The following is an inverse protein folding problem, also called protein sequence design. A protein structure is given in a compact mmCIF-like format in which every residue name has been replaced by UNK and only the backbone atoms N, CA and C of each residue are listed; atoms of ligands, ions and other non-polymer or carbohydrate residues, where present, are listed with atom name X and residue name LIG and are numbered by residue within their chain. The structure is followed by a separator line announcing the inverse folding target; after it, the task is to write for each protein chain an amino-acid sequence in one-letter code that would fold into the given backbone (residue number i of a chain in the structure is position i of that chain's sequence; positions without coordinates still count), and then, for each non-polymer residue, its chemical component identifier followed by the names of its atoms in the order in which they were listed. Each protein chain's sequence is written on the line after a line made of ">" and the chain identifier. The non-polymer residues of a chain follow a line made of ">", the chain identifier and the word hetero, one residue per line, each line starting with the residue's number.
data_IF_184399586393
#
_entry.id   IF_184399586393
#
_cell.length_a   1.000
_cell.length_b   1.000
_cell.length_c   1.000
_cell.angle_alpha   90.00
_cell.angle_beta   90.00
_cell.angle_gamma   90.00
#
_symmetry.space_group_name_H-M   'P 1'
#
loop_
_entity.id
_entity.type
_entity.pdbx_description
1 polymer ?
#
# COMPACT_ATOMS: atom_id res chain seq x y z
N UNK A 1 -29.36 -20.05 51.45
CA UNK A 1 -29.61 -19.09 50.32
C UNK A 1 -28.69 -18.94 49.77
N UNK A 2 -28.09 -20.01 49.17
CA UNK A 2 -26.99 -20.21 48.34
C UNK A 2 -26.70 -19.82 46.86
N UNK A 3 -26.34 -18.59 46.42
CA UNK A 3 -26.52 -17.75 45.38
C UNK A 3 -24.94 -19.26 44.51
N UNK A 4 -25.54 -19.94 44.11
CA UNK A 4 -24.62 -20.92 42.60
C UNK A 4 -24.18 -20.24 41.41
N UNK A 5 -23.06 -19.97 41.41
CA UNK A 5 -22.45 -18.84 40.26
C UNK A 5 -22.20 -19.70 39.16
N UNK A 6 -23.31 -20.18 38.74
CA UNK A 6 -23.05 -20.97 37.04
C UNK A 6 -22.20 -20.41 36.37
N UNK A 7 -21.40 -21.34 36.02
CA UNK A 7 -19.81 -21.38 35.12
C UNK A 7 -20.34 -21.59 33.73
N UNK A 8 -21.41 -21.07 32.91
CA UNK A 8 -21.59 -21.48 31.55
C UNK A 8 -21.52 -20.34 31.01
N UNK A 9 -21.22 -19.35 31.14
CA UNK A 9 -21.19 -18.46 30.14
C UNK A 9 -19.79 -18.61 29.70
N UNK A 10 -20.00 -19.15 27.95
CA UNK A 10 -18.93 -19.08 26.95
C UNK A 10 -19.34 -18.20 26.02
N UNK A 11 -18.00 -16.88 26.33
CA UNK A 11 -18.17 -16.37 25.47
C UNK A 11 -18.45 -16.24 23.89
N UNK A 12 -19.52 -15.89 23.77
CA UNK A 12 -20.34 -16.19 22.47
C UNK A 12 -19.76 -15.92 20.79
N UNK A 13 -19.33 -17.08 20.53
CA UNK A 13 -18.07 -16.90 19.12
C UNK A 13 -18.97 -15.85 18.38
N UNK A 14 -18.08 -14.67 18.52
CA UNK A 14 -19.09 -13.77 17.43
C UNK A 14 -18.66 -14.29 16.28
N UNK A 15 -20.38 -14.36 15.49
CA UNK A 15 -20.09 -14.70 14.14
C UNK A 15 -19.18 -13.85 13.31
N UNK A 16 -18.86 -14.60 12.53
CA UNK A 16 -18.20 -13.96 11.17
C UNK A 16 -19.08 -13.03 10.37
N UNK A 17 -18.26 -12.02 10.04
CA UNK A 17 -19.38 -10.90 9.05
C UNK A 17 -19.70 -11.60 7.62
N UNK A 18 -20.75 -11.92 7.13
CA UNK A 18 -20.67 -11.64 5.70
C UNK A 18 -19.82 -11.49 5.28
N UNK A 19 -19.43 -11.84 3.30
CA UNK A 19 -18.72 -11.40 2.58
C UNK A 19 -19.28 -10.28 1.90
N UNK A 20 -20.87 -9.71 2.29
CA UNK A 20 -21.24 -8.78 1.37
C UNK A 20 -20.88 -7.82 2.32
N UNK A 21 -21.32 -7.94 4.22
CA UNK A 21 -20.81 -6.83 4.82
C UNK A 21 -19.36 -6.47 4.76
N UNK A 22 -18.08 -7.14 4.64
CA UNK A 22 -16.67 -6.98 4.16
C UNK A 22 -16.93 -6.23 3.19
N UNK A 23 -17.41 -6.80 1.89
CA UNK A 23 -17.45 -5.80 1.07
C UNK A 23 -17.93 -4.54 0.54
N UNK A 24 -19.39 -4.43 1.22
CA UNK A 24 -19.66 -2.97 2.36
C UNK A 24 -18.82 -2.09 2.63
N UNK A 25 -18.38 -2.59 3.72
CA UNK A 25 -17.66 -1.69 4.50
C UNK A 25 -16.09 -1.42 4.00
N UNK A 26 -15.98 -2.08 3.11
CA UNK A 26 -14.49 -1.61 2.33
C UNK A 26 -14.55 -0.74 1.07
N UNK A 27 -15.90 -0.82 0.50
CA UNK A 27 -16.40 -0.12 -0.66
C UNK A 27 -16.87 1.30 0.10
N UNK A 28 -17.77 1.37 1.25
CA UNK A 28 -17.93 2.53 2.13
C UNK A 28 -16.55 3.67 2.09
N UNK A 29 -15.41 3.05 2.72
CA UNK A 29 -14.21 3.16 2.44
C UNK A 29 -13.46 3.56 1.52
N UNK A 30 -13.65 3.38 0.82
CA UNK A 30 -13.26 3.71 -0.96
C UNK A 30 -13.56 4.86 -1.18
N UNK A 31 -15.02 5.23 -0.70
CA UNK A 31 -15.73 6.27 -1.18
C UNK A 31 -14.99 7.38 -0.05
N UNK A 32 -14.49 7.15 1.06
CA UNK A 32 -14.06 8.28 2.22
C UNK A 32 -13.46 8.38 2.75
N UNK A 33 -12.60 7.57 2.30
CA UNK A 33 -10.89 7.45 3.20
C UNK A 33 -10.04 8.42 2.00
N UNK A 34 -9.65 9.77 2.78
CA UNK A 34 -9.08 10.70 1.99
C UNK A 34 -8.00 10.94 2.97
N UNK A 35 -6.56 11.13 1.45
CA UNK A 35 -5.25 11.31 2.15
C UNK A 35 -4.26 9.89 2.16
N UNK A 36 -3.18 9.94 2.89
CA UNK A 36 -2.16 9.10 2.61
C UNK A 36 -2.21 8.13 3.54
N UNK A 37 -1.17 7.01 3.02
CA UNK A 37 -1.63 5.59 4.19
C UNK A 37 -2.13 5.54 5.83
N UNK A 38 -1.41 6.88 6.47
CA UNK A 38 -1.42 6.81 7.99
C UNK A 38 -2.82 7.37 7.95
N UNK A 39 -3.60 8.13 7.19
CA UNK A 39 -5.34 8.44 7.42
C UNK A 39 -6.02 7.30 6.90
N UNK A 40 -5.59 6.42 6.19
CA UNK A 40 -6.44 5.39 6.00
C UNK A 40 -6.07 4.08 6.81
N UNK A 41 -4.86 4.12 7.74
CA UNK A 41 -4.99 2.87 8.41
C UNK A 41 -5.88 3.61 9.65
N UNK A 42 -5.93 5.03 10.17
CA UNK A 42 -6.87 5.70 10.94
C UNK A 42 -8.14 5.28 10.74
N UNK A 43 -8.51 5.41 9.18
CA UNK A 43 -10.25 5.32 9.22
C UNK A 43 -10.07 3.80 9.14
N UNK A 44 -9.78 2.74 8.92
CA UNK A 44 -9.28 1.46 9.18
C UNK A 44 -9.72 1.10 10.69
N UNK A 45 -8.98 1.68 11.51
CA UNK A 45 -9.12 1.90 12.79
C UNK A 45 -10.57 2.32 13.51
N UNK A 46 -10.55 3.62 13.10
CA UNK A 46 -11.91 3.56 13.82
C UNK A 46 -13.18 2.85 13.03
N UNK A 47 -13.53 2.28 11.79
CA UNK A 47 -14.22 1.46 10.90
C UNK A 47 -14.56 0.33 11.81
N UNK A 48 -13.28 -0.39 11.94
CA UNK A 48 -13.21 -1.82 12.09
C UNK A 48 -12.60 -2.42 13.83
N UNK A 49 -12.11 -1.70 14.27
CA UNK A 49 -11.60 -1.77 15.86
C UNK A 49 -13.06 -1.29 16.47
N UNK A 50 -12.89 0.18 16.17
CA UNK A 50 -14.03 0.84 17.14
C UNK A 50 -15.40 0.62 17.12
N UNK A 51 -15.63 0.77 15.59
CA UNK A 51 -17.48 1.09 15.38
C UNK A 51 -17.36 -0.49 15.32
N UNK A 52 -17.08 -0.85 14.42
CA UNK A 52 -17.74 -2.93 13.98
C UNK A 52 -16.90 -3.57 14.92
N UNK A 53 -16.04 -3.02 16.05
CA UNK A 53 -15.34 -4.23 17.05
C UNK A 53 -14.85 -5.66 15.95
N UNK A 54 -14.71 -5.58 14.78
CA UNK A 54 -14.10 -6.84 13.98
C UNK A 54 -13.00 -7.19 14.77
N UNK A 55 -11.82 -6.50 14.74
CA UNK A 55 -10.55 -6.25 15.60
C UNK A 55 -10.22 -6.01 16.56
N UNK A 56 -9.73 -6.25 17.38
CA UNK A 56 -8.91 -5.88 18.55
C UNK A 56 -7.90 -4.78 18.71
N UNK A 57 -7.70 -3.68 19.14
CA UNK A 57 -6.96 -2.84 19.29
C UNK A 57 -5.28 -3.16 18.97
N UNK A 58 -4.92 -4.47 19.54
CA UNK A 58 -3.38 -4.83 19.39
C UNK A 58 -3.31 -5.58 18.36
N UNK A 59 -4.14 -7.07 17.87
CA UNK A 59 -4.17 -7.34 16.87
C UNK A 59 -4.21 -6.38 15.72
N UNK A 60 -4.67 -5.71 15.55
CA UNK A 60 -4.91 -4.55 14.68
C UNK A 60 -3.55 -3.41 14.27
N UNK A 61 -2.82 -3.40 15.52
CA UNK A 61 -1.49 -2.94 16.21
C UNK A 61 -0.38 -4.13 15.15
N UNK A 62 -0.48 -5.27 15.49
CA UNK A 62 0.26 -5.96 14.77
C UNK A 62 0.25 -6.27 13.80
N UNK A 63 -0.77 -6.22 13.38
CA UNK A 63 -1.45 -6.10 11.33
C UNK A 63 -0.30 -5.17 10.79
N UNK A 64 -0.81 -3.97 11.48
CA UNK A 64 -0.23 -2.46 10.58
C UNK A 64 1.30 -2.85 10.54
N UNK A 65 1.97 -3.53 11.93
CA UNK A 65 3.45 -3.56 12.00
C UNK A 65 4.25 -4.60 10.65
N UNK A 66 3.31 -5.75 10.67
CA UNK A 66 3.72 -6.41 9.70
C UNK A 66 3.67 -6.09 8.12
N UNK A 67 2.61 -5.21 8.05
CA UNK A 67 1.94 -4.56 6.67
C UNK A 67 2.93 -3.22 6.53
N UNK A 68 3.47 -2.79 7.90
CA UNK A 68 4.39 -1.84 7.31
C UNK A 68 5.99 -2.55 7.36
N UNK A 69 6.22 -3.53 7.74
CA UNK A 69 7.74 -4.44 7.25
C UNK A 69 7.72 -5.15 5.94
N UNK A 70 6.30 -5.59 5.49
CA UNK A 70 6.54 -6.36 3.71
C UNK A 70 6.17 -5.19 2.96
N UNK A 71 7.28 -5.50 1.58
CA UNK A 71 6.93 -4.68 0.42
C UNK A 71 5.56 -4.38 0.08
N UNK A 72 5.11 -3.12 -0.36
CA UNK A 72 3.61 -3.08 -0.69
C UNK A 72 3.17 -1.59 -0.34
N UNK A 73 1.71 -1.40 -0.44
CA UNK A 73 1.08 -0.48 -0.10
C UNK A 73 0.30 -1.15 1.67
N UNK A 74 0.83 -0.14 2.66
CA UNK A 74 1.01 -0.47 4.02
C UNK A 74 -0.32 -0.50 4.20
N UNK A 75 -1.62 0.58 3.90
CA UNK A 75 -2.94 0.57 4.17
C UNK A 75 -4.17 -0.50 3.22
N UNK A 76 -3.45 -0.66 1.73
CA UNK A 76 -4.00 -1.59 1.20
C UNK A 76 -3.83 -3.31 1.72
N UNK A 77 -2.76 -3.47 2.20
CA UNK A 77 -2.02 -4.73 3.08
C UNK A 77 -3.01 -4.91 4.00
N UNK A 78 -3.41 -3.89 4.98
CA UNK A 78 -4.00 -4.08 6.07
C UNK A 78 -5.68 -4.10 5.87
N UNK A 79 -5.90 -4.01 4.85
CA UNK A 79 -7.20 -4.03 4.49
C UNK A 79 -7.81 -5.19 3.96
N UNK A 80 -6.93 -5.79 3.05
CA UNK A 80 -6.54 -7.16 2.39
C UNK A 80 -6.55 -7.76 3.49
N UNK A 81 -5.32 -7.77 5.01
CA UNK A 81 -5.40 -8.41 6.12
C UNK A 81 -6.91 -8.33 7.04
N UNK A 82 -7.31 -7.73 7.12
CA UNK A 82 -8.32 -7.84 7.65
C UNK A 82 -9.81 -8.43 7.03
N UNK A 83 -9.70 -8.36 6.09
CA UNK A 83 -10.68 -8.87 4.91
C UNK A 83 -10.43 -10.47 4.84
N UNK A 84 -9.18 -10.74 5.12
CA UNK A 84 -8.60 -12.51 5.12
C UNK A 84 -9.10 -12.81 6.40
N UNK A 85 -9.02 -12.12 7.36
CA UNK A 85 -9.04 -12.17 8.93
C UNK A 85 -10.65 -12.87 9.28
N UNK A 86 -11.62 -12.23 8.62
CA UNK A 86 -12.96 -12.22 8.68
C UNK A 86 -13.74 -12.61 7.33
N UNK A 87 -13.33 -12.90 6.44
CA UNK A 87 -13.34 -13.67 5.18
C UNK A 87 -13.03 -14.66 4.32
N UNK A 88 -12.04 -14.85 4.71
CA UNK A 88 -10.64 -15.99 4.28
C UNK A 88 -10.52 -15.24 3.05
N UNK A 89 -9.79 -15.83 2.16
CA UNK A 89 -9.35 -15.39 0.75
C UNK A 89 -10.54 -14.76 -0.26
N UNK A 90 -11.67 -15.28 -0.16
CA UNK A 90 -12.89 -14.59 -0.61
C UNK A 90 -12.90 -12.82 0.25
N UNK A 91 -12.52 -12.72 1.46
CA UNK A 91 -12.90 -11.74 2.22
C UNK A 91 -11.69 -10.54 1.50
N UNK A 92 -10.12 -11.65 1.32
CA UNK A 92 -9.40 -10.59 1.09
C UNK A 92 -9.48 -9.88 -0.44
N UNK A 93 -9.86 -10.91 -1.11
CA UNK A 93 -10.02 -10.26 -1.97
C UNK A 93 -11.41 -8.82 -2.18
N UNK A 94 -12.08 -9.57 -2.00
CA UNK A 94 -13.54 -8.37 -1.16
C UNK A 94 -13.51 -7.02 -0.84
N UNK A 95 -12.30 -7.04 0.15
CA UNK A 95 -11.65 -5.57 1.07
C UNK A 95 -10.91 -4.98 -0.22
N UNK A 96 -9.88 -5.37 -1.30
CA UNK A 96 -8.80 -5.25 -2.10
C UNK A 96 -10.03 -4.73 -2.89
N UNK A 97 -10.74 -5.03 -3.34
CA UNK A 97 -11.94 -5.29 -4.72
C UNK A 97 -12.94 -3.78 -4.33
N UNK A 98 -13.48 -3.47 -3.06
CA UNK A 98 -14.24 -2.80 -3.23
C UNK A 98 -13.92 -1.47 -2.45
N UNK A 99 -12.09 -1.17 -1.62
CA UNK A 99 -11.56 -0.54 -1.30
C UNK A 99 -10.64 0.23 -2.73
N UNK A 100 -10.53 -0.31 -3.20
CA UNK A 100 -9.58 0.24 -4.00
C UNK A 100 -10.89 0.17 -5.67
N UNK A 101 -10.78 -0.16 -6.42
CA UNK A 101 -12.17 0.40 -7.20
C UNK A 101 -12.82 1.55 -7.24
N UNK A 102 -13.48 2.32 -6.41
CA UNK A 102 -14.41 3.80 -6.61
C UNK A 102 -12.86 4.36 -6.66
N UNK A 103 -11.22 4.92 -6.25
CA UNK A 103 -10.29 5.63 -6.51
C UNK A 103 -9.97 5.52 -8.37
N UNK A 104 -9.55 3.68 -8.41
CA UNK A 104 -9.54 3.32 -9.80
C UNK A 104 -10.36 3.92 -10.90
N UNK A 105 -11.74 3.78 -10.88
CA UNK A 105 -12.66 4.37 -11.63
C UNK A 105 -13.08 5.99 -11.36
N UNK A 106 -12.37 6.61 -10.68
CA UNK A 106 -12.48 8.05 -10.59
C UNK A 106 -11.20 8.60 -11.71
N UNK A 107 -10.14 7.70 -11.45
CA UNK A 107 -8.96 8.19 -12.19
C UNK A 107 -9.11 7.86 -13.66
N UNK A 108 -9.12 6.69 -14.01
CA UNK A 108 -9.70 6.30 -15.20
C UNK A 108 -10.64 7.10 -15.80
N UNK A 109 -11.49 7.56 -14.92
CA UNK A 109 -12.94 8.96 -15.96
C UNK A 109 -12.09 9.51 -16.21
N UNK A 110 -11.35 10.79 -15.13
CA UNK A 110 -9.94 11.36 -15.10
C UNK A 110 -9.22 11.29 -16.33
N UNK A 111 -8.66 10.46 -16.64
CA UNK A 111 -7.81 10.32 -17.63
C UNK A 111 -8.69 10.61 -18.97
N UNK A 112 -9.52 9.12 -18.91
CA UNK A 112 -10.54 10.19 -20.55
C UNK A 112 -11.05 11.01 -20.67
N UNK A 113 -11.28 11.30 -19.25
CA UNK A 113 -12.14 12.83 -20.07
C UNK A 113 -11.05 13.77 -19.96
N UNK A 114 -9.86 14.45 -19.50
CA UNK A 114 -8.37 14.77 -20.02
C UNK A 114 -8.15 14.86 -21.67
N UNK A 115 -8.18 13.76 -21.87
CA UNK A 115 -8.29 13.63 -23.50
C UNK A 115 -9.36 13.86 -24.29
N UNK A 116 -10.54 13.82 -23.97
CA UNK A 116 -11.59 14.33 -24.51
C UNK A 116 -12.26 15.72 -24.54
N UNK A 117 -11.56 16.21 -23.57
CA UNK A 117 -12.36 17.68 -23.50
C UNK A 117 -11.25 18.43 -23.21
N UNK A 118 -9.91 18.32 -23.81
CA UNK A 118 -8.71 19.02 -23.83
C UNK A 118 -9.16 20.59 -24.08
N UNK A 119 -10.44 21.03 -24.84
CA UNK A 119 -10.21 22.47 -24.90
C UNK A 119 -11.33 23.34 -23.89
N UNK A 120 -12.19 22.14 -23.11
CA UNK A 120 -12.63 22.40 -21.73
C UNK A 120 -12.25 22.96 -20.47
N UNK A 121 -10.70 22.58 -20.22
CA UNK A 121 -10.28 22.52 -19.07
C UNK A 121 -9.38 23.95 -19.40
N UNK A 122 -9.56 24.97 -18.09
CA UNK A 122 -8.88 25.75 -18.14
C UNK A 122 -7.16 25.88 -18.02
N UNK A 123 -6.43 26.01 -18.87
CA UNK A 123 -5.44 25.93 -18.98
C UNK A 123 -4.50 26.55 -18.05
N UNK A 124 -4.82 26.42 -17.23
CA UNK A 124 -4.20 26.44 -15.91
C UNK A 124 -3.99 25.02 -14.92
N UNK A 125 -5.29 24.83 -15.25
CA UNK A 125 -5.67 23.89 -14.37
C UNK A 125 -4.87 21.78 -13.87
N UNK A 126 -4.11 21.79 -15.10
CA UNK A 126 -2.78 20.97 -15.46
C UNK A 126 -1.71 20.85 -14.32
N UNK A 127 -1.39 22.80 -14.73
CA UNK A 127 -0.29 23.04 -14.06
C UNK A 127 -0.34 22.87 -12.59
N UNK A 128 -1.62 23.58 -11.80
CA UNK A 128 -2.07 23.77 -10.81
C UNK A 128 -2.01 22.16 -9.97
N UNK A 129 -2.44 21.16 -10.89
CA UNK A 129 -2.29 19.82 -10.48
C UNK A 129 -0.73 19.26 -10.18
N UNK A 130 0.29 20.02 -11.19
CA UNK A 130 1.38 19.49 -10.73
C UNK A 130 2.14 20.24 -9.73
N UNK A 131 1.64 21.54 -9.27
CA UNK A 131 1.93 22.16 -7.93
C UNK A 131 1.00 21.39 -7.06
N UNK A 132 0.22 20.73 -6.78
CA UNK A 132 0.06 20.20 -5.75
C UNK A 132 0.91 18.90 -5.57
N UNK A 133 1.23 18.31 -6.59
CA UNK A 133 1.89 17.40 -6.72
C UNK A 133 3.19 17.18 -5.91
N UNK A 134 4.07 18.59 -6.37
CA UNK A 134 5.05 18.62 -5.32
C UNK A 134 4.94 19.19 -4.42
N UNK A 135 4.13 19.88 -3.69
CA UNK A 135 3.27 20.06 -2.35
C UNK A 135 3.32 18.60 -1.43
N UNK A 136 2.39 17.68 -2.02
CA UNK A 136 2.36 16.62 -1.52
C UNK A 136 3.86 15.68 -1.60
N UNK A 137 4.39 15.49 -2.63
CA UNK A 137 5.76 15.06 -2.74
C UNK A 137 6.39 15.35 -0.99
N UNK A 138 6.43 17.04 -1.31
CA UNK A 138 7.72 17.41 -0.33
C UNK A 138 6.61 16.90 1.68
N UNK A 139 5.15 17.36 1.65
CA UNK A 139 4.45 16.79 2.89
C UNK A 139 4.87 14.89 2.98
N UNK A 140 4.84 14.25 2.49
CA UNK A 140 5.13 12.57 1.97
C UNK A 140 6.39 12.70 3.10
N UNK A 141 7.36 13.06 2.12
CA UNK A 141 9.13 13.31 2.73
C UNK A 141 9.04 13.86 4.23
N UNK A 142 8.52 14.89 4.47
CA UNK A 142 8.38 15.28 5.76
C UNK A 142 7.79 14.53 6.75
N UNK A 143 6.88 13.92 6.12
CA UNK A 143 6.19 13.04 7.13
C UNK A 143 7.04 11.66 7.60
N UNK A 144 7.65 10.90 6.83
CA UNK A 144 8.50 10.25 6.54
C UNK A 144 9.78 10.02 7.10
N UNK A 145 10.10 11.34 7.46
CA UNK A 145 11.45 11.55 7.95
C UNK A 145 11.04 11.91 9.47
N UNK A 146 10.40 12.30 9.96
CA UNK A 146 9.38 12.20 11.23
C UNK A 146 9.30 11.05 12.09
N UNK A 147 9.12 9.87 11.37
CA UNK A 147 8.26 8.76 11.89
C UNK A 147 10.20 7.33 11.45
N UNK A 148 10.74 7.81 10.38
CA UNK A 148 11.75 6.70 9.92
C UNK A 148 13.00 6.99 10.23
N UNK A 149 13.52 8.45 10.30
CA UNK A 149 14.80 9.19 11.04
C UNK A 149 14.33 10.13 12.06
N UNK A 150 14.21 9.19 13.13
CA UNK A 150 13.73 10.00 14.75
C UNK A 150 15.12 10.78 15.36
N UNK A 151 16.41 10.02 14.88
CA UNK A 151 17.62 10.30 15.55
C UNK A 151 19.06 10.23 14.31
N UNK A 152 19.75 11.55 14.46
CA UNK A 152 21.04 11.30 13.55
C UNK A 152 21.55 10.34 13.13
N UNK A 153 21.64 8.98 13.26
CA UNK A 153 22.15 7.34 12.71
C UNK A 153 21.27 7.39 11.58
N UNK A 154 19.93 7.37 11.69
CA UNK A 154 19.04 6.82 10.75
C UNK A 154 18.52 8.37 10.02
N UNK A 155 18.60 9.74 10.09
CA UNK A 155 18.96 10.87 9.40
C UNK A 155 20.37 10.46 8.43
N UNK A 156 21.47 10.67 8.85
CA UNK A 156 22.85 9.77 8.18
C UNK A 156 22.29 8.97 7.02
N UNK A 157 21.66 7.83 7.71
CA UNK A 157 21.93 6.80 6.74
C UNK A 157 20.87 7.22 5.04
N UNK A 158 19.73 7.74 5.97
CA UNK A 158 19.24 8.06 4.75
C UNK A 158 19.50 9.29 3.86
N UNK A 159 20.51 10.09 4.04
CA UNK A 159 20.83 11.11 3.40
C UNK A 159 22.16 10.59 2.54
N UNK A 160 23.22 9.80 2.87
CA UNK A 160 23.77 8.53 2.27
C UNK A 160 23.09 8.11 1.31
N UNK A 161 22.06 6.98 1.60
CA UNK A 161 21.17 6.63 1.24
C UNK A 161 20.88 7.14 -0.11
N UNK A 162 19.73 8.37 -0.10
CA UNK A 162 19.48 9.80 -0.74
C UNK A 162 20.60 9.78 -2.19
N UNK A 163 21.76 10.06 -1.69
CA UNK A 163 22.84 10.76 -2.33
C UNK A 163 23.76 9.49 -3.15
N UNK A 164 23.36 8.61 -2.96
CA UNK A 164 24.32 7.26 -3.95
C UNK A 164 22.65 7.23 -4.89
N UNK A 165 22.01 6.57 -4.50
CA UNK A 165 20.65 7.23 -5.76
C UNK A 165 20.97 7.71 -6.81
N UNK A 166 20.70 9.08 -6.05
CA UNK A 166 20.54 10.36 -6.92
C UNK A 166 21.99 10.60 -7.60
N UNK A 167 23.01 9.88 -7.20
CA UNK A 167 24.03 9.85 -7.98
C UNK A 167 24.20 8.91 -9.27
N UNK A 168 23.45 7.87 -8.39
CA UNK A 168 23.23 6.84 -9.75
C UNK A 168 22.10 6.01 -9.78
N UNK A 169 21.04 6.43 -10.35
CA UNK A 169 20.32 6.14 -10.50
C UNK A 169 19.53 4.71 -11.30
N UNK A 170 20.10 3.72 -11.05
CA UNK A 170 19.98 2.44 -11.44
C UNK A 170 19.44 1.46 -10.59
N UNK A 171 19.00 0.63 -10.84
CA UNK A 171 18.32 -1.00 -10.10
C UNK A 171 19.23 -1.59 -9.08
N UNK A 172 20.43 -1.83 -9.37
CA UNK A 172 21.32 -2.68 -8.63
C UNK A 172 21.65 -1.17 -7.40
N UNK A 173 22.14 -0.25 -7.91
CA UNK A 173 22.54 0.53 -6.73
C UNK A 173 21.00 0.64 -5.61
N UNK A 174 20.61 0.73 -5.92
CA UNK A 174 19.10 0.51 -5.45
C UNK A 174 18.83 -0.48 -4.08
N UNK A 175 19.10 -1.55 -4.56
CA UNK A 175 19.15 -3.30 -3.94
C UNK A 175 20.39 -2.93 -3.00
N UNK A 176 21.16 -2.40 -3.81
CA UNK A 176 22.90 -2.69 -2.72
C UNK A 176 22.91 -1.26 -1.12
N UNK A 177 21.76 -0.47 -1.85
CA UNK A 177 21.56 0.58 -1.00
C UNK A 177 20.80 0.02 0.42
N UNK A 178 20.01 -0.93 -0.59
CA UNK A 178 18.75 -0.98 0.62
C UNK A 178 19.58 -2.69 1.76
N UNK A 179 20.95 -3.48 1.14
CA UNK A 179 21.45 -4.26 1.48
C UNK A 179 22.04 -4.03 2.87
N UNK A 180 22.64 -2.55 2.32
CA UNK A 180 23.63 -2.10 3.13
C UNK A 180 23.11 -1.59 3.97
N UNK A 181 21.63 -0.93 3.84
CA UNK A 181 21.00 -0.19 5.14
C UNK A 181 20.24 -1.00 6.02
N UNK A 182 19.84 -2.64 5.56
CA UNK A 182 19.47 -3.33 5.89
C UNK A 182 20.68 -4.36 7.76
N UNK A 183 21.62 -4.61 6.75
CA UNK A 183 22.99 -4.99 7.52
C UNK A 183 23.83 -3.59 8.45
N UNK A 184 23.51 -2.40 7.97
CA UNK A 184 23.77 -1.12 9.04
C UNK A 184 22.65 -1.11 10.18
N UNK A 185 21.23 -1.33 10.39
CA UNK A 185 20.05 -1.21 10.89
C UNK A 185 19.86 -2.53 11.84
N UNK A 186 20.68 -3.87 11.47
CA UNK A 186 20.95 -4.86 12.01
C UNK A 186 22.16 -4.46 13.62
N UNK A 187 23.34 -4.17 12.72
CA UNK A 187 24.63 -3.64 13.46
C UNK A 187 24.18 -2.69 14.48
N UNK A 188 23.76 -1.66 14.49
CA UNK A 188 23.95 -0.14 15.02
C UNK A 188 22.44 0.19 15.47
N UNK A 189 21.38 -0.33 15.15
CA UNK A 189 19.91 0.17 15.40
C UNK A 189 18.79 -1.06 16.07
N UNK A 190 19.50 -1.40 16.45
CA UNK A 190 18.24 -3.35 17.38
C UNK A 190 17.79 -2.42 18.61
N UNK A 191 16.38 -2.59 18.26
CA UNK A 191 15.54 -2.39 19.41
C UNK A 191 15.04 -3.63 20.03
N UNK A 192 14.82 -3.79 20.99
CA UNK A 192 14.01 -4.47 21.59
C UNK A 192 12.63 -4.81 21.25
N UNK A 193 11.66 -6.27 20.88
CA UNK A 193 10.61 -6.47 20.52
C UNK A 193 9.78 -6.95 22.02
N UNK A 194 8.68 -6.49 22.28
CA UNK A 194 7.95 -6.72 23.14
C UNK A 194 7.10 -7.86 23.03
N UNK A 195 6.97 -9.01 23.55
CA UNK A 195 6.84 -10.64 22.70
C UNK A 195 5.62 -10.56 22.85
N UNK A 196 4.63 -9.84 23.75
CA UNK A 196 2.88 -9.77 23.48
C UNK A 196 1.62 -10.03 22.26
N UNK A 197 2.04 -10.76 21.13
CA UNK A 197 1.40 -10.76 20.28
C UNK A 197 -0.28 -10.90 20.44
N UNK A 198 -1.04 -10.58 19.94
CA UNK A 198 -2.66 -10.92 19.83
C UNK A 198 -2.90 -11.92 18.41
N UNK A 199 -3.35 -13.03 18.34
CA UNK A 199 -3.54 -13.99 17.16
C UNK A 199 -4.64 -12.58 16.31
N UNK A 200 -4.34 -12.94 15.16
CA UNK A 200 -5.37 -12.01 14.38
C UNK A 200 -6.55 -12.98 13.18
N UNK A 201 -6.65 -14.56 13.85
CA UNK A 201 -7.56 -14.60 13.55
C UNK A 201 -7.42 -15.64 12.02
N UNK A 202 -6.23 -15.60 11.59
CA UNK A 202 -6.00 -15.95 10.19
C UNK A 202 -5.82 -17.35 10.47
N UNK A 203 -6.57 -18.18 9.85
CA UNK A 203 -6.46 -19.69 9.26
C UNK A 203 -5.96 -20.04 8.21
N UNK A 204 -5.24 -19.59 7.59
CA UNK A 204 -4.40 -20.40 5.86
C UNK A 204 -3.37 -21.81 6.09
N UNK A 205 -3.78 -22.41 5.27
CA UNK A 205 -3.21 -23.93 5.70
C UNK A 205 -1.99 -23.80 4.49
N UNK A 206 -0.78 -24.20 5.48
CA UNK A 206 0.38 -24.26 5.09
C UNK A 206 0.72 -24.23 3.28
N UNK A 207 -0.04 -24.97 2.88
CA UNK A 207 0.33 -25.44 1.48
C UNK A 207 -0.39 -24.35 0.58
N UNK A 208 -1.26 -23.52 0.88
CA UNK A 208 -1.40 -22.10 0.21
C UNK A 208 -0.87 -21.40 0.31
N UNK A 209 -0.19 -21.01 1.61
CA UNK A 209 1.04 -19.67 2.09
C UNK A 209 1.88 -19.79 1.16
N UNK A 210 2.66 -21.19 1.00
CA UNK A 210 3.69 -21.41 0.05
C UNK A 210 3.32 -21.41 -1.08
N UNK A 211 2.03 -21.84 -1.60
CA UNK A 211 1.69 -21.78 -3.13
C UNK A 211 1.70 -20.08 -3.69
N UNK A 212 1.41 -19.15 -2.34
CA UNK A 212 0.75 -18.21 -2.88
C UNK A 212 2.32 -17.34 -2.68
N UNK A 213 3.01 -17.37 -1.84
CA UNK A 213 4.91 -16.99 -1.65
C UNK A 213 5.40 -17.41 -3.02
N UNK A 214 5.47 -18.82 -3.78
CA UNK A 214 6.14 -19.34 -4.67
C UNK A 214 5.48 -18.65 -5.90
N UNK A 215 4.60 -18.87 -6.17
CA UNK A 215 3.65 -17.69 -7.16
C UNK A 215 4.37 -15.98 -7.48
N UNK A 216 4.39 -15.56 -5.83
CA UNK A 216 4.58 -14.09 -5.79
C UNK A 216 6.42 -14.01 -6.64
N UNK A 217 7.15 -14.55 -6.09
CA UNK A 217 8.92 -14.87 -6.79
C UNK A 217 8.72 -15.11 -8.24
N UNK A 218 7.84 -15.86 -8.86
CA UNK A 218 7.45 -16.87 -10.13
C UNK A 218 7.38 -15.95 -11.07
N UNK A 219 6.36 -14.79 -10.73
CA UNK A 219 5.57 -13.54 -11.22
C UNK A 219 7.04 -12.54 -11.23
N UNK A 220 7.70 -12.32 -10.08
CA UNK A 220 8.25 -11.10 -9.70
C UNK A 220 10.02 -11.20 -10.77
N UNK A 221 9.85 -12.51 -10.91
CA UNK A 221 11.48 -12.98 -11.91
C UNK A 221 10.64 -13.13 -13.38
N UNK A 222 9.73 -14.20 -13.30
CA UNK A 222 9.24 -15.19 -14.78
C UNK A 222 8.49 -13.80 -15.90
N UNK A 223 8.02 -12.72 -15.06
CA UNK A 223 7.61 -11.67 -15.65
C UNK A 223 8.27 -10.74 -16.62
N UNK A 224 9.76 -10.13 -16.16
CA UNK A 224 10.91 -9.43 -16.68
C UNK A 224 11.73 -10.50 -17.39
N UNK A 225 11.80 -11.55 -17.88
CA UNK A 225 11.84 -12.38 -18.54
C UNK A 225 11.19 -13.00 -19.84
N UNK A 226 10.20 -13.46 -19.37
CA UNK A 226 8.94 -13.43 -20.44
C UNK A 226 8.79 -11.78 -21.28
N UNK A 227 8.70 -10.95 -20.49
CA UNK A 227 8.75 -9.36 -21.20
C UNK A 227 9.82 -9.22 -22.53
N UNK A 228 11.75 -9.63 -21.72
CA UNK A 228 12.28 -9.79 -22.60
C UNK A 228 12.40 -10.71 -23.85
N UNK A 229 11.67 -11.65 -23.57
CA UNK A 229 12.25 -12.75 -24.70
C UNK A 229 10.57 -12.53 -25.37
N UNK A 230 9.44 -11.88 -25.31
CA UNK A 230 8.45 -11.75 -25.98
C UNK A 230 7.68 -10.28 -25.87
N UNK A 231 8.67 -9.08 -26.93
CA UNK A 231 8.06 -7.79 -26.38
C UNK A 231 6.92 -7.73 -26.82
N UNK A 232 6.17 -6.91 -26.00
CA UNK A 232 4.74 -6.81 -26.38
C UNK A 232 4.22 -5.87 -25.09
N UNK A 233 3.26 -4.75 -25.54
CA UNK A 233 3.34 -3.93 -24.69
C UNK A 233 2.75 -3.79 -23.20
N UNK A 234 1.86 -5.10 -23.42
CA UNK A 234 1.02 -5.65 -22.82
C UNK A 234 1.26 -6.12 -21.45
N UNK A 235 2.53 -7.71 -21.90
CA UNK A 235 3.19 -8.14 -20.85
C UNK A 235 4.06 -6.89 -20.43
N UNK A 236 4.69 -5.72 -21.30
CA UNK A 236 5.93 -5.21 -20.10
C UNK A 236 4.93 -3.83 -19.46
N UNK A 237 3.67 -4.06 -19.35
CA UNK A 237 2.68 -3.09 -18.54
C UNK A 237 2.55 -4.18 -17.46
N UNK A 238 2.08 -5.31 -17.79
CA UNK A 238 1.86 -6.34 -16.31
C UNK A 238 3.07 -6.44 -15.73
N UNK A 239 4.20 -6.28 -16.25
CA UNK A 239 5.60 -6.57 -15.66
C UNK A 239 6.12 -5.23 -15.13
N UNK A 240 5.75 -4.26 -15.67
CA UNK A 240 6.21 -2.68 -14.61
C UNK A 240 5.53 -2.74 -13.65
N UNK A 241 3.92 -2.78 -13.97
CA UNK A 241 3.40 -2.66 -12.75
C UNK A 241 3.41 -3.86 -11.67
N UNK A 242 3.87 -4.92 -12.02
CA UNK A 242 3.72 -6.47 -11.06
C UNK A 242 4.85 -6.10 -10.31
N UNK A 243 6.09 -5.66 -10.68
CA UNK A 243 7.60 -5.01 -10.22
C UNK A 243 7.43 -4.41 -9.35
N UNK A 244 6.63 -3.42 -9.53
CA UNK A 244 6.72 -1.94 -9.36
C UNK A 244 5.90 -2.16 -7.61
N UNK A 245 5.13 -2.53 -8.10
CA UNK A 245 3.96 -2.86 -6.81
C UNK A 245 4.74 -3.67 -5.58
N UNK A 246 5.70 -4.79 -6.33
CA UNK A 246 6.41 -5.63 -5.40
C UNK A 246 7.64 -5.35 -4.91
N UNK A 247 7.76 -4.26 -5.00
CA UNK A 247 9.13 -3.85 -4.90
C UNK A 247 9.24 -2.89 -3.88
N UNK A 248 7.95 -1.82 -3.86
CA UNK A 248 7.81 -0.31 -3.26
C UNK A 248 7.91 -0.95 -1.52
N UNK A 249 8.41 -0.31 -0.60
CA UNK A 249 8.28 -0.05 0.80
C UNK A 249 8.19 1.33 1.28
N UNK A 250 7.12 1.82 1.90
CA UNK A 250 6.92 2.95 3.24
C UNK A 250 5.59 3.22 2.71
N UNK A 251 4.93 2.88 1.67
CA UNK A 251 3.08 3.68 0.91
C UNK A 251 3.31 4.23 -0.07
N UNK A 252 2.07 4.72 -0.09
CA UNK A 252 1.57 5.25 -1.72
C UNK A 252 2.29 5.52 -2.52
N UNK A 253 3.47 7.01 -1.61
CA UNK A 253 3.87 8.37 -2.67
C UNK A 253 5.30 7.36 -2.70
N UNK A 254 5.69 6.38 -2.15
CA UNK A 254 7.08 5.62 -2.69
C UNK A 254 6.98 4.83 -4.39
N UNK A 255 6.02 4.55 -4.17
CA UNK A 255 5.60 3.80 -5.73
C UNK A 255 5.58 4.53 -6.87
N UNK A 256 5.80 6.11 -6.77
CA UNK A 256 5.14 6.96 -7.75
C UNK A 256 6.73 7.12 -8.56
N UNK A 257 8.07 7.37 -7.95
CA UNK A 257 9.09 7.20 -8.71
C UNK A 257 9.42 6.44 -9.17
N UNK A 258 9.10 4.99 -9.19
CA UNK A 258 9.31 3.58 -9.50
C UNK A 258 8.34 3.51 -11.20
N UNK A 259 6.92 4.09 -10.73
CA UNK A 259 6.10 4.05 -11.89
C UNK A 259 6.32 4.72 -12.81
N UNK A 260 7.09 5.93 -12.21
CA UNK A 260 7.63 7.11 -13.29
C UNK A 260 8.48 6.81 -14.03
N UNK A 261 9.71 5.87 -13.98
CA UNK A 261 10.67 5.58 -14.19
C UNK A 261 10.41 3.92 -15.57
N UNK A 262 9.14 3.53 -15.09
CA UNK A 262 8.45 2.33 -15.92
C UNK A 262 7.95 3.09 -17.04
N UNK A 263 6.69 4.03 -16.72
CA UNK A 263 6.16 4.58 -17.80
C UNK A 263 6.56 5.66 -18.68
N UNK A 264 7.33 6.88 -17.75
CA UNK A 264 7.59 7.71 -18.77
C UNK A 264 8.86 7.42 -19.57
N UNK A 265 9.75 7.07 -19.40
CA UNK A 265 11.05 6.67 -20.43
C UNK A 265 11.00 6.00 -21.40
N UNK A 266 10.30 4.96 -21.69
CA UNK A 266 9.33 4.61 -23.06
C UNK A 266 8.32 5.04 -23.37
N UNK A 267 8.21 5.90 -22.97
CA UNK A 267 7.60 7.11 -23.98
C UNK A 267 5.19 6.69 -23.75
N UNK A 268 5.02 5.62 -22.81
CA UNK A 268 3.75 5.63 -22.89
C UNK A 268 2.91 6.63 -21.97
N UNK A 269 3.70 7.11 -21.27
CA UNK A 269 2.70 8.53 -20.46
C UNK A 269 3.99 10.11 -20.95
N UNK A 270 3.72 10.72 -21.06
CA UNK A 270 4.35 12.17 -20.72
C UNK A 270 4.49 12.60 -19.09
N UNK A 271 5.98 13.26 -19.18
CA UNK A 271 6.27 13.53 -17.59
C UNK A 271 4.90 14.70 -17.01
N UNK A 272 4.88 15.23 -18.09
CA UNK A 272 3.80 15.93 -18.45
C UNK A 272 2.30 15.66 -17.17
N UNK A 273 1.66 15.00 -18.01
CA UNK A 273 0.59 13.76 -17.71
C UNK A 273 0.51 13.26 -16.81
N UNK A 274 1.77 12.43 -16.59
CA UNK A 274 2.03 11.28 -15.33
C UNK A 274 2.15 12.74 -13.83
N UNK A 275 2.57 13.91 -13.71
CA UNK A 275 2.09 14.58 -12.90
C UNK A 275 0.80 15.23 -12.12
N UNK A 276 0.15 15.36 -13.69
CA UNK A 276 -0.73 15.98 -13.69
C UNK A 276 -1.44 14.65 -12.96
N UNK A 277 -1.79 13.53 -13.69
CA UNK A 277 -2.60 12.32 -13.55
C UNK A 277 -2.21 12.45 -11.60
N UNK A 278 -0.82 12.32 -11.39
CA UNK A 278 -0.62 12.16 -9.56
C UNK A 278 -1.56 13.22 -8.49
N UNK A 279 -1.11 14.34 -9.35
CA UNK A 279 -2.25 15.67 -8.51
C UNK A 279 -3.57 15.52 -8.41
N UNK A 280 -4.08 14.79 -9.15
CA UNK A 280 -5.03 14.41 -9.43
C UNK A 280 -5.67 13.16 -8.60
N UNK A 281 -4.90 12.41 -8.41
CA UNK A 281 -5.21 11.20 -7.19
C UNK A 281 -5.01 11.64 -6.12
N UNK A 282 -4.16 12.82 -5.64
CA UNK A 282 -4.75 12.89 -4.03
C UNK A 282 -5.90 13.50 -3.80
N UNK A 283 -7.03 14.26 -4.72
CA UNK A 283 -7.94 14.29 -4.42
C UNK A 283 -9.28 13.61 -4.64
N UNK A 284 -9.03 12.23 -4.73
CA UNK A 284 -9.70 11.33 -5.06
C UNK A 284 -9.69 10.10 -3.49
N UNK A 285 -11.04 9.94 -3.31
CA UNK A 285 -10.66 8.82 -1.89
C UNK A 285 -10.29 7.58 -2.28
N UNK A 286 -10.04 7.18 -1.23
CA UNK A 286 -9.00 5.17 -1.38
C UNK A 286 -7.91 5.08 -1.44
N UNK A 287 -7.36 4.07 -2.04
CA UNK A 287 -5.76 3.34 -2.03
C UNK A 287 -5.07 4.91 -3.24
N UNK A 288 -4.09 5.46 -3.12
CA UNK A 288 -3.19 6.49 -3.79
C UNK A 288 -2.42 5.17 -4.99
N UNK A 289 -2.32 4.19 -4.60
CA UNK A 289 -1.72 3.22 -5.70
C UNK A 289 -3.17 2.69 -6.85
N UNK A 290 -3.98 3.34 -6.87
CA UNK A 290 -4.61 3.39 -8.03
C UNK A 290 -4.21 4.44 -9.32
N UNK A 291 -3.06 5.20 -8.84
CA UNK A 291 -2.90 6.03 -10.01
C UNK A 291 -1.90 5.05 -10.99
#
# INVERSE_FOLDING_TARGET
>A
MSDEHDPREQPGTAERPSLAAVFLAFLQLGFTSFGGPIAHLGYFRDAFVVRRRWIDERAYADLVALCQFLPGPASSQVGIGIGLAKGGLPGAFAAWLAFTTPSAMALMIFGYGVMALEDAFPSGMLHGLKVIAVAVVAQAVWGMARTLCPDAPRVTLAVLAAAAVLASPTPLVQVCVIIAGAVVGLILLRSEIDATHVALGIDIKKRVAVASLALFFLLLIGLPLLAAAYPSQTLSLIDSFYRTGSLVFGGGHVVLPLLQSEVVPPGWVSNDAFLAGYGAAQAVPGPLFTF
#
